data_IF_910181726721
#
_entry.id   IF_910181726721
#
_cell.length_a   1.000
_cell.length_b   1.000
_cell.length_c   1.000
_cell.angle_alpha   90.00
_cell.angle_beta   90.00
_cell.angle_gamma   90.00
#
_symmetry.space_group_name_H-M   'P 1'
#
loop_
_entity.id
_entity.type
_entity.pdbx_description
1 polymer ?
#
# COMPACT_ATOMS: atom_id res chain seq x y z
N UNK A 1 -84.27 8.91 -21.88
CA UNK A 1 -83.74 10.20 -20.72
C UNK A 1 -82.50 9.67 -20.90
N UNK A 2 -81.56 9.62 -21.82
CA UNK A 2 -80.13 9.27 -21.30
C UNK A 2 -79.00 10.02 -20.39
N UNK A 3 -79.15 9.31 -19.20
CA UNK A 3 -78.54 9.71 -18.20
C UNK A 3 -76.90 10.16 -18.26
N UNK A 4 -75.87 10.96 -18.20
CA UNK A 4 -74.74 10.89 -18.55
C UNK A 4 -73.61 10.58 -16.95
N UNK A 5 -73.21 9.88 -17.18
CA UNK A 5 -72.33 9.66 -15.86
C UNK A 5 -70.66 10.24 -16.30
N UNK A 6 -70.71 11.35 -15.51
CA UNK A 6 -69.89 12.19 -15.63
C UNK A 6 -68.68 10.95 -14.13
N UNK A 7 -67.99 10.74 -15.16
CA UNK A 7 -66.51 9.96 -14.38
C UNK A 7 -65.58 11.42 -13.73
N UNK A 8 -65.78 11.33 -12.53
CA UNK A 8 -64.68 12.49 -12.30
C UNK A 8 -63.38 11.91 -11.70
N UNK A 9 -62.45 12.49 -12.47
CA UNK A 9 -61.36 11.98 -13.18
C UNK A 9 -60.10 12.85 -11.43
N UNK A 10 -60.26 12.34 -10.13
CA UNK A 10 -59.26 12.37 -9.08
C UNK A 10 -57.71 12.56 -9.74
N UNK A 11 -57.35 13.93 -10.12
CA UNK A 11 -55.67 14.04 -10.34
C UNK A 11 -55.35 14.26 -8.40
N UNK A 12 -54.55 12.90 -8.55
CA UNK A 12 -53.78 13.04 -7.60
C UNK A 12 -52.49 13.44 -7.68
N UNK A 13 -51.56 14.67 -7.38
CA UNK A 13 -50.64 14.95 -7.37
C UNK A 13 -49.44 14.28 -7.34
N UNK A 14 -49.01 13.43 -8.07
CA UNK A 14 -47.74 12.74 -7.57
C UNK A 14 -46.72 13.75 -7.44
N UNK A 15 -46.45 14.28 -6.00
CA UNK A 15 -45.02 14.83 -5.78
C UNK A 15 -44.09 13.84 -5.54
N UNK A 16 -43.32 14.22 -6.58
CA UNK A 16 -42.18 13.63 -7.24
C UNK A 16 -40.85 14.20 -5.74
N UNK A 17 -41.04 13.24 -4.53
CA UNK A 17 -40.15 13.99 -4.28
C UNK A 17 -38.58 14.11 -4.94
N UNK A 18 -38.52 15.58 -4.84
CA UNK A 18 -37.02 15.89 -5.32
C UNK A 18 -35.96 15.35 -4.52
N UNK A 19 -34.92 14.40 -5.59
CA UNK A 19 -34.06 14.13 -4.90
C UNK A 19 -33.37 15.06 -4.29
N UNK A 20 -33.01 14.39 -2.94
CA UNK A 20 -32.47 15.78 -2.22
C UNK A 20 -30.84 15.95 -2.65
N UNK A 21 -30.34 16.94 -3.02
CA UNK A 21 -29.38 17.78 -3.48
C UNK A 21 -28.25 17.05 -2.31
N UNK A 22 -26.91 16.53 -2.50
CA UNK A 22 -25.83 16.01 -2.30
C UNK A 22 -25.41 16.97 -1.60
N UNK A 23 -25.38 16.90 -0.55
CA UNK A 23 -24.84 17.89 0.72
C UNK A 23 -23.61 17.43 1.40
N UNK A 24 -22.45 18.63 1.28
CA UNK A 24 -21.19 18.24 2.68
C UNK A 24 -21.76 16.95 3.50
N UNK A 25 -22.83 16.83 4.20
CA UNK A 25 -23.21 15.40 5.16
C UNK A 25 -23.25 14.29 4.56
N UNK A 26 -23.60 14.33 3.39
CA UNK A 26 -23.80 13.24 2.53
C UNK A 26 -22.22 12.52 1.93
N UNK A 27 -21.52 13.67 1.38
CA UNK A 27 -20.01 13.66 1.01
C UNK A 27 -19.61 12.88 1.94
N UNK A 28 -19.10 13.94 3.59
CA UNK A 28 -18.86 13.15 4.80
C UNK A 28 -19.45 12.19 5.23
N UNK A 29 -20.34 11.30 4.76
CA UNK A 29 -20.50 10.28 5.16
C UNK A 29 -20.44 8.84 4.54
N UNK A 30 -19.93 9.68 3.04
CA UNK A 30 -19.48 8.18 2.21
C UNK A 30 -18.34 7.76 2.51
N UNK A 31 -18.69 6.27 2.70
CA UNK A 31 -18.07 4.91 3.02
C UNK A 31 -17.23 4.92 1.41
N UNK A 32 -15.79 5.10 1.76
CA UNK A 32 -14.99 4.51 0.41
C UNK A 32 -14.05 3.32 0.73
N UNK A 33 -14.03 2.56 -0.26
CA UNK A 33 -12.92 1.74 -0.36
C UNK A 33 -11.61 2.03 -0.47
N UNK A 34 -10.69 2.29 -0.24
CA UNK A 34 -9.64 3.12 -0.12
C UNK A 34 -8.27 1.55 -0.42
N UNK A 35 -8.41 0.41 -0.10
CA UNK A 35 -7.44 -0.90 -0.35
C UNK A 35 -8.06 -1.71 -0.34
N UNK A 36 -7.39 -3.05 -1.58
CA UNK A 36 -8.39 -4.41 -1.44
C UNK A 36 -7.45 -5.18 -1.24
N UNK A 37 -7.60 -6.29 -1.32
CA UNK A 37 -6.49 -7.88 -1.27
C UNK A 37 -7.80 -8.61 -1.80
N UNK A 38 -7.37 -9.64 -2.70
CA UNK A 38 -8.10 -10.67 -2.89
C UNK A 38 -6.97 -11.95 -2.09
N UNK A 39 -7.89 -12.98 -1.70
CA UNK A 39 -7.91 -14.13 -0.94
C UNK A 39 -7.04 -15.13 -2.15
N UNK A 40 -5.33 -15.30 -2.12
CA UNK A 40 -5.72 -16.72 -2.97
C UNK A 40 -6.16 -17.95 -3.03
N UNK A 41 -7.02 -18.10 -1.67
CA UNK A 41 -7.70 -19.24 -1.90
C UNK A 41 -9.60 -18.83 -1.83
N UNK A 42 -10.37 -19.19 -2.54
CA UNK A 42 -11.86 -19.03 -2.66
C UNK A 42 -12.01 -17.63 -3.22
N UNK A 43 -13.45 -16.57 -2.89
CA UNK A 43 -13.66 -16.11 -3.31
C UNK A 43 -13.78 -14.41 -3.06
N UNK A 44 -12.91 -14.75 -1.66
CA UNK A 44 -13.52 -13.22 -0.27
C UNK A 44 -11.97 -12.47 -0.51
N UNK A 45 -12.00 -11.74 -0.15
CA UNK A 45 -11.67 -10.02 -0.40
C UNK A 45 -11.51 -9.45 0.86
N UNK A 46 -10.54 -9.29 1.42
CA UNK A 46 -10.18 -7.91 2.46
C UNK A 46 -10.02 -6.91 1.86
N UNK A 47 -11.21 -5.65 2.41
CA UNK A 47 -11.04 -4.15 1.86
C UNK A 47 -10.78 -3.85 2.90
N UNK A 48 -10.15 -2.27 2.99
CA UNK A 48 -10.25 -1.30 3.68
C UNK A 48 -11.24 -0.61 3.53
N UNK A 49 -11.67 0.01 4.06
CA UNK A 49 -13.13 1.01 4.43
C UNK A 49 -12.95 2.56 4.84
N UNK A 50 -13.18 3.18 4.86
CA UNK A 50 -12.81 4.46 5.42
C UNK A 50 -14.10 5.22 5.77
N UNK A 51 -14.11 5.48 6.96
CA UNK A 51 -15.32 6.17 7.61
C UNK A 51 -15.50 7.50 8.24
N UNK A 52 -15.92 8.20 8.40
CA UNK A 52 -15.90 9.86 9.25
C UNK A 52 -15.99 9.23 10.55
N UNK A 53 -15.78 9.50 11.91
CA UNK A 53 -16.06 9.45 13.23
C UNK A 53 -17.11 10.30 13.49
N UNK A 54 -17.51 10.88 12.93
CA UNK A 54 -18.57 12.07 13.66
C UNK A 54 -18.04 13.12 13.53
N UNK A 55 -16.90 13.19 14.68
CA UNK A 55 -15.94 14.34 14.83
C UNK A 55 -14.82 15.35 14.27
N UNK A 56 -13.86 14.76 13.58
CA UNK A 56 -13.07 15.61 12.78
C UNK A 56 -11.60 14.49 12.19
N UNK A 57 -12.68 12.68 12.07
CA UNK A 57 -11.40 12.18 11.89
C UNK A 57 -11.85 10.91 10.32
N UNK A 58 -11.70 10.89 9.58
CA UNK A 58 -11.93 9.81 8.98
C UNK A 58 -10.98 8.62 9.65
N UNK A 59 -11.23 7.54 9.50
CA UNK A 59 -10.79 5.75 10.18
C UNK A 59 -11.16 5.23 9.27
N UNK A 60 -9.85 4.27 9.01
CA UNK A 60 -10.22 2.99 7.55
C UNK A 60 -10.07 1.94 8.81
N UNK A 61 -11.12 1.20 8.50
CA UNK A 61 -11.33 -0.50 8.99
C UNK A 61 -11.46 -1.66 7.99
N UNK A 62 -11.08 -2.55 8.83
CA UNK A 62 -11.14 -3.88 7.26
C UNK A 62 -12.18 -4.65 7.77
N UNK A 63 -12.66 -5.02 6.19
CA UNK A 63 -13.95 -5.81 6.06
C UNK A 63 -13.72 -6.95 5.18
N UNK A 64 -14.08 -8.30 5.43
CA UNK A 64 -14.32 -9.13 4.81
C UNK A 64 -15.04 -8.82 4.04
N UNK A 65 -15.22 -9.56 2.33
CA UNK A 65 -16.31 -8.88 1.39
C UNK A 65 -16.44 -10.50 0.60
N UNK A 66 -17.43 -11.31 0.57
CA UNK A 66 -17.48 -12.77 -0.11
C UNK A 66 -18.86 -12.23 -0.86
N UNK A 67 -18.66 -13.04 -2.63
CA UNK A 67 -20.23 -13.37 -3.23
C UNK A 67 -21.29 -13.99 -2.66
N UNK A 68 -22.13 -13.44 -2.54
CA UNK A 68 -23.40 -13.48 -1.64
C UNK A 68 -23.75 -13.56 -0.07
N UNK A 69 -23.13 -13.14 0.49
CA UNK A 69 -22.74 -12.82 1.52
C UNK A 69 -22.83 -11.39 2.43
N UNK A 70 -23.04 -11.19 3.21
CA UNK A 70 -23.08 -10.08 3.88
C UNK A 70 -21.67 -9.57 4.61
N UNK A 71 -21.03 -8.28 3.99
CA UNK A 71 -19.58 -7.78 4.65
C UNK A 71 -19.51 -7.81 5.91
N UNK A 72 -18.55 -8.36 6.32
CA UNK A 72 -18.48 -8.68 7.84
C UNK A 72 -16.94 -7.32 8.26
N UNK A 73 -17.24 -6.62 9.45
CA UNK A 73 -16.25 -5.96 9.57
C UNK A 73 -14.90 -6.69 10.75
N UNK A 74 -13.94 -6.69 10.40
CA UNK A 74 -12.73 -7.37 11.10
C UNK A 74 -12.38 -6.43 12.03
N UNK A 75 -11.99 -5.05 11.97
CA UNK A 75 -11.34 -4.62 13.01
C UNK A 75 -11.99 -3.66 13.18
N UNK A 76 -12.04 -3.03 14.50
CA UNK A 76 -12.60 -1.76 14.98
C UNK A 76 -11.70 -0.61 15.38
N UNK A 77 -11.52 1.10 15.34
CA UNK A 77 -10.81 1.39 16.00
C UNK A 77 -9.58 1.78 15.29
N UNK A 78 -9.69 1.64 13.91
CA UNK A 78 -8.66 1.63 12.55
C UNK A 78 -7.20 -0.06 12.48
N UNK A 79 -6.80 0.27 11.23
CA UNK A 79 -5.83 -0.77 10.82
C UNK A 79 -5.26 0.43 9.80
N UNK A 80 -4.49 0.46 9.63
CA UNK A 80 -3.60 1.03 8.66
C UNK A 80 -3.42 -0.44 7.36
N UNK A 81 -1.97 -0.31 6.34
CA UNK A 81 -1.72 -1.27 5.67
C UNK A 81 -1.82 -2.29 6.47
N UNK A 82 -2.26 -3.34 5.06
CA UNK A 82 -2.17 -4.59 5.48
C UNK A 82 -1.85 -5.85 4.58
N UNK A 83 -1.87 -7.33 4.54
CA UNK A 83 -1.66 -8.08 3.78
C UNK A 83 -2.30 -9.46 4.20
N UNK A 84 -3.03 -10.13 3.57
CA UNK A 84 -3.63 -11.47 3.40
C UNK A 84 -2.66 -12.33 3.55
N UNK A 85 -2.69 -13.14 4.33
CA UNK A 85 -1.56 -14.59 4.39
C UNK A 85 -1.94 -15.25 2.77
N UNK A 86 -1.30 -16.15 2.31
CA UNK A 86 -0.99 -17.07 1.19
C UNK A 86 -2.11 -17.78 1.50
N UNK A 87 -2.41 -18.48 2.63
CA UNK A 87 -3.17 -19.48 2.61
C UNK A 87 -5.06 -19.14 3.04
N UNK A 88 -5.14 -17.95 2.74
CA UNK A 88 -6.51 -17.01 3.00
C UNK A 88 -6.87 -17.26 4.49
N UNK A 89 -6.48 -17.09 5.82
CA UNK A 89 -6.65 -17.88 7.16
C UNK A 89 -6.40 -16.22 8.02
N UNK A 90 -5.19 -15.74 7.96
CA UNK A 90 -5.06 -14.48 8.36
C UNK A 90 -4.93 -13.20 7.74
N UNK A 91 -5.07 -11.96 8.41
CA UNK A 91 -4.55 -10.91 7.59
C UNK A 91 -3.60 -10.14 8.85
N UNK A 92 -2.38 -10.20 8.37
CA UNK A 92 -1.77 -8.93 9.09
C UNK A 92 -2.14 -7.50 8.64
N UNK A 93 -1.63 -6.63 9.59
CA UNK A 93 -2.14 -5.09 9.49
C UNK A 93 -1.42 -4.16 10.55
N UNK A 94 -1.05 -3.24 10.26
CA UNK A 94 -0.49 -2.03 11.07
C UNK A 94 -1.24 -1.62 12.00
N UNK A 95 -1.20 -1.01 13.20
CA UNK A 95 -1.82 -0.47 13.89
C UNK A 95 -1.33 -0.37 15.36
N UNK A 96 -2.12 1.07 15.75
CA UNK A 96 -1.64 1.55 17.08
C UNK A 96 -2.90 1.02 18.07
N UNK A 97 -2.42 0.26 19.07
CA UNK A 97 -3.50 0.18 20.18
C UNK A 97 -3.08 -0.39 21.86
N UNK A 98 -3.44 -0.01 22.68
CA UNK A 98 -3.39 -0.44 23.60
C UNK A 98 -1.94 0.32 24.09
N UNK A 99 -1.57 1.20 23.22
CA UNK A 99 -0.18 1.93 23.93
C UNK A 99 0.96 1.10 23.11
N UNK A 100 0.93 0.26 22.31
CA UNK A 100 1.25 -0.95 21.44
C UNK A 100 1.31 -0.10 19.56
N UNK A 101 2.46 -0.15 19.36
CA UNK A 101 2.22 -0.20 17.77
C UNK A 101 3.22 -0.82 17.39
N UNK A 102 2.45 -1.67 15.95
CA UNK A 102 3.58 -2.85 15.67
C UNK A 102 2.40 -3.40 14.58
N UNK A 103 3.20 -4.95 13.51
CA UNK A 103 2.14 -5.65 12.90
C UNK A 103 0.94 -6.55 14.11
N UNK A 104 -0.14 -6.44 13.68
CA UNK A 104 -1.18 -7.70 14.07
C UNK A 104 -1.33 -8.77 13.11
N UNK A 105 -1.88 -9.56 13.93
CA UNK A 105 -2.36 -11.32 12.74
C UNK A 105 -4.11 -10.86 13.49
N UNK A 106 -4.77 -11.12 12.30
CA UNK A 106 -6.22 -11.30 12.60
C UNK A 106 -6.82 -12.68 11.91
N UNK A 107 -7.41 -13.58 12.68
CA UNK A 107 -8.01 -14.48 11.84
C UNK A 107 -9.38 -14.09 11.12
N UNK A 108 -9.27 -14.82 9.89
CA UNK A 108 -10.55 -14.22 8.86
C UNK A 108 -11.89 -15.01 9.24
N UNK A 109 -11.70 -16.39 10.27
CA UNK A 109 -12.89 -16.91 10.48
C UNK A 109 -13.56 -16.53 11.88
N UNK A 110 -12.60 -15.51 12.44
CA UNK A 110 -13.01 -14.59 13.59
C UNK A 110 -11.91 -15.22 15.35
N UNK A 111 -11.40 -13.86 15.93
CA UNK A 111 -10.97 -13.81 16.84
C UNK A 111 -10.62 -12.50 17.15
N UNK A 112 -9.39 -12.58 18.19
CA UNK A 112 -8.98 -11.61 18.17
C UNK A 112 -7.52 -11.38 17.62
N UNK A 113 -7.33 -10.18 17.35
CA UNK A 113 -5.80 -9.68 16.69
C UNK A 113 -4.84 -10.04 17.91
N UNK A 114 -3.90 -10.32 17.70
CA UNK A 114 -2.42 -10.83 18.25
C UNK A 114 -1.22 -9.83 17.07
N UNK A 115 -0.43 -8.63 18.50
CA UNK A 115 0.46 -8.22 18.28
C UNK A 115 1.78 -8.82 18.11
N UNK A 116 2.26 -9.22 16.27
CA UNK A 116 3.03 -10.25 16.31
C UNK A 116 4.45 -10.06 16.11
N UNK A 117 4.69 -8.24 16.08
CA UNK A 117 5.93 -7.46 16.21
C UNK A 117 5.71 -6.22 16.61
N UNK A 118 6.07 -5.69 17.79
CA UNK A 118 5.80 -4.59 17.98
C UNK A 118 6.94 -3.59 17.47
N UNK A 119 6.81 -2.35 16.50
CA UNK A 119 7.93 -1.95 15.69
C UNK A 119 8.21 -0.11 16.22
N UNK A 120 9.31 -0.04 16.05
CA UNK A 120 9.58 1.10 16.87
C UNK A 120 9.04 2.49 16.14
N UNK A 121 8.56 1.87 14.65
CA UNK A 121 8.48 3.08 13.43
C UNK A 121 7.28 2.70 13.05
N UNK A 122 6.62 3.26 12.16
CA UNK A 122 5.56 2.67 10.97
C UNK A 122 5.45 2.18 9.86
N UNK A 123 4.69 0.77 9.89
CA UNK A 123 4.91 -0.14 8.72
C UNK A 123 3.85 0.16 7.57
N UNK A 124 4.45 0.60 6.42
CA UNK A 124 3.66 0.29 5.08
C UNK A 124 3.81 -0.77 3.91
N UNK A 125 2.95 -0.73 3.07
CA UNK A 125 3.21 -1.27 1.67
C UNK A 125 3.43 -2.94 2.70
N UNK A 126 2.46 -3.39 3.35
CA UNK A 126 2.62 -4.76 3.67
C UNK A 126 2.74 -6.27 2.49
N UNK A 127 2.86 -6.69 2.36
CA UNK A 127 2.91 -8.03 1.94
C UNK A 127 3.14 -9.10 2.34
N UNK A 128 2.32 -10.39 2.48
CA UNK A 128 2.46 -11.76 2.85
C UNK A 128 2.60 -12.38 1.94
N UNK A 129 4.08 -13.42 2.23
CA UNK A 129 4.54 -14.01 1.09
C UNK A 129 5.78 -14.88 1.73
N UNK A 130 5.62 -16.29 1.37
CA UNK A 130 6.96 -17.23 1.39
C UNK A 130 6.88 -17.45 2.92
N UNK A 131 6.11 -17.37 3.46
CA UNK A 131 5.71 -17.50 5.36
C UNK A 131 6.25 -16.16 5.94
N UNK A 132 6.48 -14.81 4.78
CA UNK A 132 6.87 -13.88 5.40
C UNK A 132 6.27 -12.55 5.75
N UNK A 133 6.10 -11.90 6.65
CA UNK A 133 5.38 -9.92 5.96
C UNK A 133 6.20 -9.69 5.49
N UNK A 134 6.59 -8.81 4.37
CA UNK A 134 7.38 -8.19 3.83
C UNK A 134 6.64 -6.39 4.19
N UNK A 135 7.51 -5.80 4.43
CA UNK A 135 6.84 -4.24 4.92
C UNK A 135 8.13 -2.82 4.78
N UNK A 136 7.60 -1.73 4.33
CA UNK A 136 8.62 -0.78 4.15
C UNK A 136 8.02 0.27 5.10
N UNK A 137 9.61 1.03 5.75
CA UNK A 137 9.64 1.59 7.33
C UNK A 137 10.34 2.91 5.95
N UNK A 138 10.34 3.92 6.98
CA UNK A 138 10.63 5.31 7.06
C UNK A 138 12.39 5.02 7.70
N UNK A 139 13.02 4.88 7.42
CA UNK A 139 14.85 4.94 7.86
C UNK A 139 15.87 5.79 8.17
N UNK A 140 16.47 6.78 8.78
CA UNK A 140 17.38 7.85 8.64
C UNK A 140 18.57 7.12 8.46
N UNK A 141 19.09 7.64 6.96
CA UNK A 141 20.50 7.19 6.26
C UNK A 141 21.73 6.68 7.28
N UNK A 142 21.66 7.40 8.09
CA UNK A 142 22.77 6.89 9.34
C UNK A 142 22.39 5.56 10.16
N UNK A 143 21.22 5.61 10.36
CA UNK A 143 20.42 4.43 11.37
C UNK A 143 20.19 3.30 10.44
N UNK A 144 20.70 3.00 9.32
CA UNK A 144 20.76 2.07 8.72
C UNK A 144 19.48 1.35 8.33
N UNK A 145 19.94 0.22 8.87
CA UNK A 145 18.91 -1.17 9.20
C UNK A 145 18.11 -0.87 11.04
N UNK A 146 18.52 0.11 11.66
CA UNK A 146 17.64 -0.05 13.24
C UNK A 146 16.64 1.41 13.18
N UNK A 147 15.97 0.36 13.24
CA UNK A 147 14.46 1.12 13.29
C UNK A 147 14.60 1.91 14.53
N UNK A 148 15.23 1.04 16.18
CA UNK A 148 15.17 1.86 17.16
C UNK A 148 16.17 3.02 16.97
N UNK A 149 17.47 2.97 16.28
CA UNK A 149 17.72 4.30 16.12
C UNK A 149 16.72 5.33 15.41
N UNK A 150 16.06 4.99 14.14
CA UNK A 150 15.21 5.75 13.52
C UNK A 150 13.83 6.63 14.79
N UNK A 151 13.27 5.82 15.60
CA UNK A 151 12.34 6.47 16.40
C UNK A 151 13.35 7.75 17.35
N UNK A 152 14.37 7.10 17.94
CA UNK A 152 15.02 7.85 19.16
C UNK A 152 15.53 9.14 17.86
N UNK A 153 15.81 8.94 17.12
CA UNK A 153 15.84 10.31 15.99
C UNK A 153 15.37 11.10 15.60
N UNK A 154 14.04 10.37 15.13
CA UNK A 154 12.35 11.07 15.12
C UNK A 154 11.90 12.03 16.42
N UNK A 155 12.42 11.13 17.77
CA UNK A 155 11.69 12.03 19.16
C UNK A 155 13.10 12.91 19.36
N UNK A 156 14.01 12.65 18.91
CA UNK A 156 14.97 14.18 18.81
C UNK A 156 14.79 15.39 18.31
N UNK A 157 14.34 14.92 17.21
CA UNK A 157 13.84 16.24 16.31
C UNK A 157 12.50 16.62 16.39
N UNK A 158 11.72 15.79 17.26
CA UNK A 158 10.03 17.12 17.78
C UNK A 158 10.86 17.84 18.45
N UNK A 159 11.77 17.56 19.67
CA UNK A 159 12.26 18.35 20.39
C UNK A 159 12.94 19.51 20.28
N UNK A 160 13.90 19.23 18.58
CA UNK A 160 14.43 20.54 18.41
C UNK A 160 13.74 21.49 17.77
N UNK A 161 14.18 22.71 17.15
CA UNK A 161 13.73 23.58 16.07
C UNK A 161 12.97 22.85 15.09
N UNK A 162 12.02 24.03 15.08
CA UNK A 162 10.62 23.58 13.72
C UNK A 162 11.69 24.21 12.03
N UNK A 163 12.87 24.58 12.23
CA UNK A 163 13.18 24.77 11.07
C UNK A 163 14.23 23.64 10.32
N UNK A 164 14.35 23.61 9.32
CA UNK A 164 14.98 22.45 8.64
C UNK A 164 16.05 23.08 7.52
N UNK A 165 16.78 22.92 7.34
CA UNK A 165 18.11 23.32 5.92
C UNK A 165 18.04 22.08 4.71
N UNK A 166 18.12 22.43 3.96
CA UNK A 166 17.69 21.42 2.71
C UNK A 166 19.28 22.05 1.76
N UNK A 167 20.21 20.81 1.50
CA UNK A 167 20.92 21.51 0.62
C UNK A 167 21.03 20.74 -0.72
N UNK A 168 20.19 19.52 -0.62
CA UNK A 168 20.22 18.96 -2.12
C UNK A 168 18.61 18.89 -2.67
N UNK A 169 17.95 18.59 -3.87
CA UNK A 169 16.93 18.86 -4.41
C UNK A 169 16.32 17.17 -4.48
N UNK A 170 15.05 17.24 -4.08
CA UNK A 170 13.80 16.81 -4.38
C UNK A 170 13.63 16.67 -2.79
N UNK A 171 13.53 17.56 -2.13
CA UNK A 171 13.81 17.86 -0.29
C UNK A 171 11.91 18.20 -0.15
N UNK A 172 11.32 18.33 -1.89
CA UNK A 172 9.66 18.67 -0.85
C UNK A 172 8.97 17.80 -2.27
N UNK A 173 8.52 16.89 -2.12
CA UNK A 173 7.79 16.21 -3.06
C UNK A 173 6.32 16.59 -3.03
N UNK A 174 5.13 17.28 -3.90
CA UNK A 174 4.30 17.30 -3.93
C UNK A 174 3.95 18.40 -2.58
N UNK A 175 3.12 18.09 -1.62
CA UNK A 175 2.71 18.75 -0.59
C UNK A 175 3.53 18.12 0.85
N UNK A 176 4.64 17.39 1.06
CA UNK A 176 5.25 16.80 1.86
C UNK A 176 6.97 17.13 1.86
N UNK A 177 7.82 17.47 2.81
CA UNK A 177 8.57 18.13 2.99
C UNK A 177 9.87 16.14 3.31
N UNK A 178 10.69 16.62 2.76
CA UNK A 178 11.49 14.81 2.85
C UNK A 178 12.02 15.25 4.49
N UNK A 179 11.85 14.39 5.85
CA UNK A 179 12.41 14.88 6.92
C UNK A 179 13.83 14.43 7.21
N UNK A 180 14.38 13.49 6.06
CA UNK A 180 15.70 12.92 5.90
C UNK A 180 15.58 11.35 6.29
N UNK A 181 14.66 10.93 6.49
CA UNK A 181 14.67 9.08 5.92
C UNK A 181 14.19 8.97 4.41
N UNK A 182 14.50 7.90 3.89
CA UNK A 182 14.25 6.91 2.87
C UNK A 182 13.50 5.52 3.64
N UNK A 183 12.54 5.62 2.26
CA UNK A 183 11.36 4.14 2.98
C UNK A 183 12.08 3.12 2.48
N UNK A 184 12.63 1.93 3.12
CA UNK A 184 13.43 1.04 2.73
C UNK A 184 12.64 -0.33 2.93
N UNK A 185 12.57 -1.21 2.78
CA UNK A 185 12.29 -2.83 2.84
C UNK A 185 12.90 -3.48 4.02
N UNK A 186 11.95 -4.27 4.55
CA UNK A 186 11.68 -4.89 5.80
C UNK A 186 11.21 -6.43 5.48
N UNK A 187 11.42 -7.53 6.10
CA UNK A 187 10.83 -8.75 6.01
C UNK A 187 11.07 -9.15 7.74
N UNK A 188 9.36 -9.48 8.35
CA UNK A 188 8.99 -9.87 9.47
C UNK A 188 9.28 -11.37 9.27
N UNK A 189 9.54 -12.52 10.21
CA UNK A 189 9.18 -13.68 10.52
C UNK A 189 8.04 -13.29 11.44
N UNK A 190 6.30 -13.46 11.33
CA UNK A 190 5.62 -13.60 12.10
C UNK A 190 5.23 -14.72 13.40
N UNK A 191 6.06 -16.05 13.32
CA UNK A 191 6.16 -16.73 14.38
C UNK A 191 6.90 -16.35 15.21
N UNK A 192 8.60 -15.67 15.50
CA UNK A 192 9.64 -14.98 15.67
C UNK A 192 9.47 -13.92 16.24
N UNK A 193 8.76 -13.10 15.58
CA UNK A 193 8.38 -11.50 15.93
C UNK A 193 10.18 -10.68 15.04
N UNK A 194 11.22 -11.76 14.56
CA UNK A 194 12.52 -11.41 13.87
C UNK A 194 12.09 -10.38 12.66
N UNK A 195 12.74 -9.08 12.70
CA UNK A 195 12.94 -8.47 11.34
C UNK A 195 14.03 -8.02 10.92
N UNK A 196 14.21 -8.49 9.71
CA UNK A 196 15.31 -8.18 8.68
C UNK A 196 15.51 -7.65 7.40
N UNK A 197 16.37 -6.53 7.24
CA UNK A 197 16.35 -5.75 6.34
C UNK A 197 16.74 -6.65 4.65
N UNK A 198 15.78 -6.09 4.06
CA UNK A 198 15.83 -6.59 2.28
C UNK A 198 16.73 -5.67 1.73
N UNK A 199 16.08 -4.69 1.60
CA UNK A 199 16.60 -3.03 0.55
C UNK A 199 16.73 -2.02 1.64
N UNK A 200 17.97 -1.73 2.08
CA UNK A 200 17.77 -0.58 2.74
C UNK A 200 18.95 0.29 2.44
N UNK A 201 18.77 1.49 2.16
CA UNK A 201 19.95 2.93 1.77
C UNK A 201 19.36 3.90 1.25
N UNK A 202 20.09 4.49 1.04
CA UNK A 202 19.90 6.48 0.31
C UNK A 202 19.01 5.97 -0.89
N UNK A 203 18.31 5.66 -1.00
CA UNK A 203 16.55 5.00 -1.92
C UNK A 203 15.58 4.98 -1.67
N UNK A 204 14.31 5.29 -2.01
CA UNK A 204 12.97 4.80 -1.83
C UNK A 204 13.02 3.59 -2.52
N UNK A 205 12.08 2.49 -1.66
CA UNK A 205 11.48 1.43 -1.75
C UNK A 205 9.69 1.53 -1.47
N UNK A 206 8.61 1.49 -2.07
CA UNK A 206 8.57 2.15 -3.38
C UNK A 206 9.07 3.28 -3.96
N UNK A 207 9.50 3.85 -5.10
CA UNK A 207 9.72 5.19 -5.24
C UNK A 207 8.70 6.31 -5.18
N UNK A 208 9.57 7.09 -4.89
CA UNK A 208 8.28 8.63 -4.03
C UNK A 208 8.30 9.26 -5.60
N UNK A 209 7.12 9.99 -6.31
CA UNK A 209 6.19 10.30 -5.12
C UNK A 209 4.52 9.19 -5.02
N UNK A 210 4.92 8.69 -6.40
CA UNK A 210 3.77 7.77 -6.87
C UNK A 210 3.58 6.38 -6.49
N UNK A 211 5.29 5.80 -5.92
CA UNK A 211 5.14 4.50 -6.10
C UNK A 211 4.19 3.95 -4.65
N UNK A 212 4.03 2.91 -4.47
CA UNK A 212 3.09 1.88 -3.93
C UNK A 212 3.41 0.89 -3.63
N UNK A 213 2.69 -0.24 -2.88
CA UNK A 213 2.90 -1.67 -2.32
C UNK A 213 3.10 -2.31 -4.12
N UNK A 214 2.15 -2.03 -5.11
CA UNK A 214 2.46 -2.47 -6.24
C UNK A 214 3.94 -2.83 -6.70
N UNK A 215 4.94 -1.75 -6.46
CA UNK A 215 5.83 -1.39 -7.00
C UNK A 215 6.88 -2.52 -6.25
N UNK A 216 6.77 -3.41 -5.92
CA UNK A 216 7.21 -4.35 -4.82
C UNK A 216 6.33 -5.90 -5.26
N UNK A 217 7.41 -7.03 -5.46
CA UNK A 217 6.69 -7.97 -6.12
C UNK A 217 7.53 -9.37 -5.53
N UNK A 218 7.08 -10.12 -3.98
CA UNK A 218 7.70 -11.43 -3.51
C UNK A 218 6.85 -12.76 -4.81
N UNK A 219 7.83 -13.32 -4.79
CA UNK A 219 7.69 -14.55 -5.42
C UNK A 219 7.26 -15.93 -4.11
N UNK A 220 7.00 -17.03 -4.28
CA UNK A 220 6.75 -17.97 -3.73
C UNK A 220 8.04 -18.92 -2.73
N UNK A 221 9.06 -18.68 -3.25
CA UNK A 221 10.05 -19.02 -2.68
C UNK A 221 10.82 -17.67 -1.86
N UNK A 222 10.48 -16.55 -2.33
CA UNK A 222 11.01 -15.52 -1.30
C UNK A 222 11.74 -14.85 -2.05
N UNK A 223 12.04 -14.75 -3.42
CA UNK A 223 12.79 -13.67 -3.81
C UNK A 223 12.14 -12.68 -4.16
N UNK A 224 12.43 -11.26 -3.86
CA UNK A 224 11.71 -10.16 -3.91
C UNK A 224 12.55 -9.26 -5.18
N UNK A 225 11.01 -8.53 -6.34
CA UNK A 225 11.73 -7.58 -7.05
C UNK A 225 11.15 -6.46 -6.82
N UNK A 226 11.93 -5.31 -6.43
CA UNK A 226 11.06 -3.91 -6.25
C UNK A 226 11.47 -3.10 -7.59
N UNK A 227 10.89 -1.76 -7.44
CA UNK A 227 11.69 -0.86 -8.04
C UNK A 227 12.07 0.35 -7.20
N UNK A 228 12.88 0.90 -7.58
CA UNK A 228 13.44 2.11 -7.20
C UNK A 228 14.50 3.27 -7.70
N UNK A 229 14.39 4.46 -7.50
CA UNK A 229 15.32 5.52 -8.29
C UNK A 229 16.29 5.26 -7.70
N UNK A 230 17.50 5.00 -7.72
CA UNK A 230 18.94 4.71 -7.51
C UNK A 230 19.65 5.26 -9.09
N UNK A 231 19.66 6.97 -8.68
CA UNK A 231 20.46 7.62 -9.65
C UNK A 231 20.66 9.03 -8.77
N UNK A 232 22.26 9.90 -9.69
CA UNK A 232 22.15 11.21 -8.93
C UNK A 232 21.49 11.87 -9.18
N UNK A 233 21.15 12.52 -10.45
CA UNK A 233 20.03 13.71 -10.03
C UNK A 233 18.14 13.11 -9.83
N UNK A 234 18.25 12.60 -9.20
CA UNK A 234 16.76 12.26 -7.60
C UNK A 234 15.88 13.36 -9.22
N UNK A 235 15.64 14.64 -8.99
CA UNK A 235 15.10 15.86 -8.93
C UNK A 235 14.88 16.10 -10.35
N UNK A 236 15.12 15.31 -11.20
CA UNK A 236 15.16 15.92 -12.73
C UNK A 236 15.08 14.51 -13.45
N UNK A 237 15.37 13.28 -13.02
CA UNK A 237 15.36 11.88 -13.66
C UNK A 237 14.10 11.37 -13.51
N UNK A 238 13.50 10.73 -14.61
CA UNK A 238 12.24 9.55 -14.32
C UNK A 238 12.75 7.98 -14.29
N UNK A 239 13.88 8.39 -14.44
CA UNK A 239 14.60 6.36 -14.27
C UNK A 239 14.62 5.94 -12.92
N UNK A 240 13.54 4.65 -12.94
CA UNK A 240 13.33 4.15 -12.35
C UNK A 240 13.45 2.51 -12.51
N UNK A 241 14.63 1.91 -11.92
CA UNK A 241 15.10 0.78 -12.07
C UNK A 241 14.45 -0.18 -11.35
N UNK A 242 14.09 -1.83 -11.61
CA UNK A 242 13.59 -3.17 -11.21
C UNK A 242 14.96 -3.62 -10.97
N UNK A 243 15.01 -3.92 -9.00
CA UNK A 243 16.04 -4.47 -8.55
C UNK A 243 15.77 -6.10 -7.89
N UNK A 244 16.20 -7.21 -7.84
CA UNK A 244 15.92 -8.58 -7.69
C UNK A 244 17.21 -8.77 -6.24
N UNK A 245 16.30 -9.18 -5.25
CA UNK A 245 17.02 -9.43 -4.10
C UNK A 245 16.70 -10.87 -3.77
N UNK A 246 17.66 -11.81 -3.99
CA UNK A 246 17.86 -13.42 -3.62
C UNK A 246 19.13 -13.48 -3.03
N UNK A 247 18.31 -14.31 -1.44
CA UNK A 247 19.43 -14.91 -0.45
C UNK A 247 20.32 -13.92 -0.46
N UNK A 248 19.59 -12.74 -0.11
CA UNK A 248 20.53 -11.45 0.66
C UNK A 248 21.27 -10.84 -0.03
N UNK A 249 21.62 -11.27 -1.71
CA UNK A 249 22.04 -10.73 -2.88
C UNK A 249 21.11 -9.94 -3.74
N UNK A 250 21.65 -8.58 -3.79
CA UNK A 250 20.60 -7.96 -4.86
C UNK A 250 21.19 -7.93 -6.09
N UNK A 251 20.95 -7.53 -7.22
CA UNK A 251 21.15 -7.15 -8.56
C UNK A 251 20.30 -6.05 -8.91
N UNK A 252 20.57 -5.33 -10.20
CA UNK A 252 19.78 -5.03 -11.23
C UNK A 252 19.28 -5.58 -12.20
N UNK A 253 18.04 -5.42 -12.51
CA UNK A 253 16.96 -6.10 -13.57
C UNK A 253 16.89 -5.52 -14.76
N UNK A 254 16.74 -4.84 -14.73
CA UNK A 254 16.31 -3.35 -15.85
C UNK A 254 17.86 -2.33 -16.07
N UNK A 255 18.20 -2.40 -17.56
CA UNK A 255 18.82 -1.20 -17.55
C UNK A 255 18.80 -0.01 -18.52
N UNK A 256 17.25 -0.14 -18.42
CA UNK A 256 16.40 1.16 -18.97
C UNK A 256 16.63 2.56 -18.39
N UNK A 257 16.64 3.56 -19.16
CA UNK A 257 17.20 4.99 -18.78
C UNK A 257 15.48 5.85 -18.42
N UNK A 258 14.30 5.18 -18.58
CA UNK A 258 13.16 5.48 -18.91
C UNK A 258 12.90 5.07 -17.02
N UNK A 259 11.13 5.06 -16.80
CA UNK A 259 10.53 4.44 -15.96
C UNK A 259 10.10 3.03 -16.01
N UNK A 260 10.85 1.95 -15.27
CA UNK A 260 10.17 0.90 -14.86
C UNK A 260 9.65 0.27 -13.44
N UNK A 261 8.80 -0.05 -13.70
CA UNK A 261 7.63 -0.05 -12.03
C UNK A 261 7.10 -1.50 -11.94
N UNK A 262 6.10 -1.48 -11.23
CA UNK A 262 4.94 -2.72 -11.09
C UNK A 262 5.68 -3.81 -11.49
N UNK A 263 6.45 -4.45 -10.97
CA UNK A 263 7.05 -6.25 -11.08
C UNK A 263 5.51 -6.73 -10.47
N UNK A 264 5.48 -8.06 -11.36
CA UNK A 264 4.52 -9.39 -10.76
C UNK A 264 5.47 -10.60 -11.03
N UNK A 265 5.19 -11.56 -10.34
CA UNK A 265 5.84 -12.85 -10.37
C UNK A 265 5.32 -13.69 -11.55
N UNK A 266 5.64 -14.36 -12.21
CA UNK A 266 4.73 -15.66 -13.09
C UNK A 266 4.68 -16.67 -11.37
N UNK A 267 3.49 -17.28 -11.57
CA UNK A 267 2.85 -18.82 -10.32
C UNK A 267 4.56 -19.41 -10.12
N UNK A 268 5.35 -20.00 -11.35
CA UNK A 268 6.48 -20.96 -11.41
C UNK A 268 7.82 -19.74 -11.03
N UNK A 269 7.72 -18.12 -10.64
CA UNK A 269 8.71 -17.14 -10.26
C UNK A 269 9.63 -17.67 -11.28
N UNK A 270 9.20 -17.83 -12.60
CA UNK A 270 10.26 -17.54 -14.08
C UNK A 270 10.07 -16.36 -14.72
N UNK A 271 9.00 -15.72 -14.69
CA UNK A 271 8.97 -14.21 -15.65
C UNK A 271 8.97 -13.47 -14.46
N UNK A 272 9.30 -12.53 -14.55
CA UNK A 272 8.47 -10.99 -14.09
C UNK A 272 7.81 -10.15 -15.21
N UNK A 273 7.14 -9.80 -14.79
CA UNK A 273 6.47 -8.72 -16.00
C UNK A 273 6.61 -7.49 -14.94
N UNK A 274 6.39 -6.20 -15.88
CA UNK A 274 6.50 -4.83 -15.14
C UNK A 274 5.95 -3.83 -16.62
N UNK A 275 5.84 -3.01 -15.80
CA UNK A 275 5.14 -1.65 -16.52
C UNK A 275 6.45 -0.89 -17.03
N UNK A 276 6.26 -0.57 -18.10
CA UNK A 276 7.50 0.26 -19.24
C UNK A 276 7.74 1.24 -19.31
N UNK A 277 7.95 2.68 -19.51
CA UNK A 277 8.09 3.55 -20.31
C UNK A 277 9.47 3.12 -20.72
N UNK A 278 9.41 4.44 -22.28
CA UNK A 278 10.50 4.09 -23.08
C UNK A 278 11.21 5.19 -23.23
N UNK A 279 10.90 7.06 -22.88
CA UNK A 279 11.35 8.17 -22.63
C UNK A 279 11.96 8.36 -21.98
N UNK A 280 12.85 9.01 -21.86
CA UNK A 280 13.97 9.06 -20.52
C UNK A 280 13.23 10.80 -20.46
N UNK A 281 12.63 11.17 -18.78
CA UNK A 281 12.64 12.70 -18.51
C UNK A 281 11.13 12.83 -19.08
N UNK A 282 9.92 12.12 -19.96
CA UNK A 282 9.30 11.95 -19.95
C UNK A 282 7.93 11.34 -19.34
N UNK A 283 7.87 11.96 -18.18
CA UNK A 283 6.68 11.42 -17.21
C UNK A 283 5.63 10.68 -17.46
N UNK A 284 4.94 11.60 -18.67
CA UNK A 284 3.83 11.18 -19.65
C UNK A 284 3.88 10.33 -20.64
N UNK A 285 4.74 9.40 -20.78
CA UNK A 285 5.58 8.42 -22.07
C UNK A 285 4.05 7.45 -21.25
N UNK A 286 3.71 6.29 -22.49
CA UNK A 286 3.07 5.41 -22.47
C UNK A 286 3.54 3.91 -21.25
N UNK A 287 3.04 3.66 -20.72
CA UNK A 287 3.34 2.17 -20.07
C UNK A 287 2.83 1.17 -21.35
N UNK A 288 3.93 0.72 -21.04
CA UNK A 288 3.92 -0.62 -21.68
C UNK A 288 4.06 -1.90 -21.02
N UNK A 289 3.80 -3.13 -21.49
CA UNK A 289 3.62 -4.45 -20.56
C UNK A 289 5.07 -5.12 -21.17
N UNK A 290 5.96 -5.24 -20.28
CA UNK A 290 6.98 -6.33 -20.33
C UNK A 290 7.23 -7.49 -19.33
N UNK A 291 8.11 -8.54 -20.26
CA UNK A 291 8.27 -9.41 -19.47
C UNK A 291 9.95 -10.31 -19.24
N UNK A 292 10.53 -9.83 -18.17
CA UNK A 292 11.96 -10.53 -17.94
C UNK A 292 11.36 -11.81 -17.89
N UNK A 293 12.59 -12.77 -18.81
CA UNK A 293 12.70 -14.10 -18.26
C UNK A 293 14.20 -14.45 -17.11
N UNK A 294 13.96 -14.59 -16.16
CA UNK A 294 15.13 -14.89 -14.87
C UNK A 294 16.19 -15.84 -15.93
N UNK A 295 15.51 -17.25 -16.43
CA UNK A 295 16.50 -18.31 -16.49
C UNK A 295 17.48 -17.61 -18.07
N UNK A 296 16.86 -16.88 -18.64
CA UNK A 296 17.51 -16.62 -19.74
C UNK A 296 18.15 -15.27 -19.86
N UNK A 297 17.78 -14.50 -18.69
CA UNK A 297 18.28 -12.56 -18.62
C UNK A 297 17.88 -11.98 -20.26
N UNK A 298 16.43 -12.71 -20.52
CA UNK A 298 16.05 -11.74 -21.58
C UNK A 298 14.55 -11.00 -21.36
N UNK A 299 14.87 -10.05 -21.86
CA UNK A 299 12.98 -9.19 -21.92
C UNK A 299 12.14 -9.32 -23.23
N UNK A 300 10.99 -9.64 -23.33
CA UNK A 300 10.20 -9.57 -24.51
C UNK A 300 9.25 -8.26 -23.94
N UNK A 301 8.66 -7.82 -24.99
CA UNK A 301 8.17 -6.83 -25.40
C UNK A 301 6.32 -7.49 -25.59
#
# INVERSE_FOLDING_TARGET
MYRWLSTALLFFPITAAAQGQIGITDIMGMKVITDLQASMVGQAMVVSIQTYNGKDKFVKDLWLVSPGTAPRQLTFGGAGPFAISPEGKEVAFWAERSGKQGIYLLPLDGGEARLVAELPVQADNLIWQAGRIFFTANVFKDCKADLDCTRKRLEDKAKGPSASVYTELYFRPWNSWRDGTYQNLFALDPLSGKVEAVAVGEFDVPPIPFGGREDIAVSRDGVVVYAAKKVKDLALSTNTDLFEVASGTERRLTDNEAADQAPSFSPDGRFVAYLAQAVPGFESDIWRLKVFDRKTGTTVT
#
